data_IF_366542420857
#
_entry.id   IF_366542420857
#
_cell.length_a   1.000
_cell.length_b   1.000
_cell.length_c   1.000
_cell.angle_alpha   90.00
_cell.angle_beta   90.00
_cell.angle_gamma   90.00
#
_symmetry.space_group_name_H-M   'P 1'
#
loop_
_entity.id
_entity.type
_entity.pdbx_description
1 polymer ?
#
# COMPACT_ATOMS: atom_id res chain seq x y z
N UNK A 1 26.43 -7.27 4.60
CA UNK A 1 26.52 -6.70 3.00
C UNK A 1 25.43 -5.66 3.64
N UNK A 2 25.68 -4.36 2.70
CA UNK A 2 24.22 -3.56 2.64
C UNK A 2 23.03 -3.99 1.84
N UNK A 3 21.83 -4.05 2.12
CA UNK A 3 20.63 -4.31 1.79
C UNK A 3 20.38 -3.71 0.41
N UNK A 4 20.61 -4.60 -0.49
CA UNK A 4 20.35 -4.37 -1.59
C UNK A 4 19.14 -3.28 -2.34
N UNK A 5 18.05 -3.21 -1.94
CA UNK A 5 17.24 -2.25 -1.33
C UNK A 5 17.45 -1.23 -1.10
N UNK A 6 18.17 -0.78 0.48
CA UNK A 6 19.06 0.00 0.45
C UNK A 6 19.68 0.70 -0.09
N UNK A 7 20.36 -0.41 -1.43
CA UNK A 7 21.55 0.14 -2.09
C UNK A 7 20.81 1.13 -3.36
N UNK A 8 19.26 0.80 -3.32
CA UNK A 8 18.72 0.99 -4.66
C UNK A 8 18.20 2.44 -4.24
N UNK A 9 18.01 2.88 -2.98
CA UNK A 9 17.18 3.98 -2.35
C UNK A 9 18.37 4.82 -2.60
N UNK A 10 19.11 4.57 -2.12
CA UNK A 10 20.50 5.60 -2.22
C UNK A 10 20.80 6.00 -3.14
N UNK A 11 20.58 4.76 -4.36
CA UNK A 11 20.83 5.89 -5.91
C UNK A 11 20.00 6.25 -6.13
N UNK A 12 18.30 6.07 -6.09
CA UNK A 12 17.69 6.69 -6.12
C UNK A 12 17.47 8.26 -5.52
N UNK A 13 17.94 8.35 -4.64
CA UNK A 13 18.06 9.66 -3.83
C UNK A 13 19.26 10.22 -4.07
N UNK A 14 20.70 9.71 -4.46
CA UNK A 14 21.47 10.66 -4.46
C UNK A 14 21.43 10.74 -6.86
N UNK A 15 20.64 10.08 -7.48
CA UNK A 15 19.96 10.39 -8.59
C UNK A 15 18.93 11.62 -8.69
N UNK A 16 18.40 12.05 -7.76
CA UNK A 16 17.56 12.80 -7.33
C UNK A 16 17.90 14.37 -7.20
N UNK A 17 19.20 14.19 -6.12
CA UNK A 17 19.90 15.16 -5.28
C UNK A 17 20.75 15.82 -6.48
N UNK A 18 21.60 14.93 -7.51
CA UNK A 18 22.07 15.77 -8.61
C UNK A 18 21.07 15.81 -9.86
N UNK A 19 20.18 15.79 -9.57
CA UNK A 19 18.97 16.10 -10.63
C UNK A 19 19.53 15.46 -12.07
N UNK A 20 19.83 14.71 -11.69
CA UNK A 20 19.86 13.49 -12.98
C UNK A 20 18.10 13.52 -13.79
N UNK A 21 18.27 13.15 -15.33
CA UNK A 21 17.05 12.44 -15.82
C UNK A 21 16.82 11.53 -15.86
N UNK A 22 17.12 10.69 -14.58
CA UNK A 22 16.62 9.27 -14.98
C UNK A 22 15.34 8.88 -14.73
N UNK A 23 14.92 8.97 -15.49
CA UNK A 23 13.47 8.57 -15.55
C UNK A 23 13.01 7.51 -16.26
N UNK A 24 12.24 6.18 -15.56
CA UNK A 24 11.50 5.63 -15.77
C UNK A 24 10.81 5.50 -16.77
N UNK A 25 10.65 5.01 -18.07
CA UNK A 25 9.43 5.28 -18.78
C UNK A 25 7.80 4.59 -17.96
N UNK A 26 6.69 5.60 -18.40
CA UNK A 26 5.95 5.27 -18.00
C UNK A 26 4.82 3.75 -18.14
N UNK A 27 5.03 3.11 -19.61
CA UNK A 27 4.62 2.40 -20.07
C UNK A 27 5.39 1.10 -18.83
N UNK A 28 6.99 1.09 -18.52
CA UNK A 28 7.42 0.25 -17.55
C UNK A 28 7.10 0.46 -17.17
N UNK A 29 6.65 1.83 -15.93
CA UNK A 29 6.47 1.98 -14.65
C UNK A 29 4.56 1.08 -14.64
N UNK A 30 4.31 0.84 -15.40
CA UNK A 30 2.69 0.37 -14.94
C UNK A 30 2.94 -0.65 -15.71
N UNK A 31 3.99 -1.27 -16.23
CA UNK A 31 4.11 -3.04 -16.60
C UNK A 31 4.47 -3.78 -15.19
N UNK A 32 5.63 -2.69 -14.42
CA UNK A 32 6.18 -3.04 -13.20
C UNK A 32 5.19 -3.50 -12.54
N UNK A 33 4.33 -2.41 -12.20
CA UNK A 33 3.35 -2.41 -11.37
C UNK A 33 2.20 -3.12 -11.24
N UNK A 34 2.02 -3.33 -12.43
CA UNK A 34 0.54 -4.38 -12.96
C UNK A 34 1.57 -6.35 -12.21
N UNK A 35 2.63 -6.33 -12.92
CA UNK A 35 3.90 -7.68 -12.43
C UNK A 35 3.66 -7.59 -10.62
N UNK A 36 3.78 -6.91 -10.35
CA UNK A 36 3.72 -6.89 -8.72
C UNK A 36 2.53 -6.94 -8.01
N UNK A 37 1.47 -6.57 -8.05
CA UNK A 37 0.58 -6.63 -7.67
C UNK A 37 -0.32 -7.94 -8.08
N UNK A 38 -0.08 -8.60 -9.49
CA UNK A 38 -0.26 -9.93 -10.00
C UNK A 38 0.57 -10.90 -8.73
N UNK A 39 2.06 -11.05 -9.02
CA UNK A 39 2.73 -11.79 -7.84
C UNK A 39 2.43 -11.51 -6.35
N UNK A 40 1.93 -10.20 -6.01
CA UNK A 40 0.87 -10.28 -4.41
C UNK A 40 -0.36 -11.06 -4.66
N UNK A 41 -1.10 -10.91 -5.24
CA UNK A 41 -2.38 -11.20 -5.26
C UNK A 41 -1.97 -12.68 -5.19
N UNK A 42 -1.50 -13.48 -5.98
CA UNK A 42 -1.15 -14.52 -6.35
C UNK A 42 -0.43 -15.06 -5.21
N UNK A 43 0.69 -14.71 -4.91
CA UNK A 43 1.04 -15.04 -3.09
C UNK A 43 0.16 -15.33 -1.96
N UNK A 44 -0.80 -14.04 -2.08
CA UNK A 44 -1.93 -13.92 -1.15
C UNK A 44 -2.78 -14.80 -1.31
N UNK A 45 -3.30 -15.44 -2.61
CA UNK A 45 -4.16 -16.16 -2.77
C UNK A 45 -3.68 -17.79 -2.70
N UNK A 46 -2.37 -18.49 -3.08
CA UNK A 46 -1.82 -19.23 -2.51
C UNK A 46 -1.46 -19.52 -0.74
N UNK A 47 -1.90 -18.70 -0.34
CA UNK A 47 -1.55 -18.63 1.34
C UNK A 47 -2.78 -18.90 1.80
N UNK A 48 -3.69 -18.16 1.18
CA UNK A 48 -5.14 -18.23 1.90
C UNK A 48 -6.07 -19.73 1.67
N UNK A 49 -5.38 -20.33 0.74
CA UNK A 49 -6.49 -21.42 -0.15
C UNK A 49 -5.62 -22.71 1.33
N UNK A 50 -4.47 -22.41 1.98
CA UNK A 50 -4.35 -23.59 2.52
C UNK A 50 -4.34 -23.44 4.08
N UNK A 51 -4.72 -21.90 4.53
CA UNK A 51 -4.65 -21.58 5.82
C UNK A 51 -5.86 -20.80 6.41
N UNK A 52 -7.06 -20.88 5.89
CA UNK A 52 -8.41 -20.30 5.51
C UNK A 52 -8.70 -20.71 7.20
N UNK A 53 -8.89 -20.36 8.06
CA UNK A 53 -9.45 -20.56 9.43
C UNK A 53 -10.38 -19.83 10.01
N UNK A 54 -11.16 -19.65 10.34
CA UNK A 54 -12.05 -18.90 11.38
C UNK A 54 -11.51 -17.88 11.90
N UNK A 55 -10.16 -18.34 12.66
CA UNK A 55 -9.52 -17.01 13.64
C UNK A 55 -9.37 -15.87 13.10
N UNK A 56 -9.36 -15.96 11.51
CA UNK A 56 -8.44 -14.94 10.54
C UNK A 56 -9.80 -13.63 10.71
N UNK A 57 -10.94 -15.05 10.64
CA UNK A 57 -12.21 -13.24 10.20
C UNK A 57 -12.40 -12.55 10.95
N UNK A 58 -12.42 -12.54 12.41
CA UNK A 58 -11.66 -10.87 12.87
C UNK A 58 -10.87 -10.25 12.61
N UNK A 59 -9.50 -10.53 12.58
CA UNK A 59 -8.40 -9.37 11.99
C UNK A 59 -8.80 -9.42 10.67
N UNK A 60 -9.00 -10.10 9.73
CA UNK A 60 -9.59 -9.39 8.64
C UNK A 60 -10.91 -8.18 8.66
N UNK A 61 -11.73 -8.55 9.65
CA UNK A 61 -12.79 -7.67 9.94
C UNK A 61 -11.98 -6.36 10.58
N UNK A 62 -11.25 -6.68 11.72
CA UNK A 62 -10.20 -5.74 11.64
C UNK A 62 -9.72 -4.51 10.70
N UNK A 63 -8.89 -5.09 9.75
CA UNK A 63 -8.50 -4.64 8.76
C UNK A 63 -9.16 -4.30 7.82
N UNK A 64 -10.29 -4.83 7.34
CA UNK A 64 -11.05 -3.99 6.73
C UNK A 64 -11.96 -2.67 7.11
N UNK A 65 -12.10 -2.58 8.43
CA UNK A 65 -12.32 -1.55 9.25
C UNK A 65 -11.17 -0.59 9.51
N UNK A 66 -10.36 -0.79 9.63
CA UNK A 66 -8.87 0.09 9.68
C UNK A 66 -8.77 0.75 8.17
N UNK A 67 -8.62 0.01 7.05
CA UNK A 67 -9.03 0.53 5.56
C UNK A 67 -9.78 1.76 5.14
N UNK A 68 -11.43 1.44 5.63
CA UNK A 68 -12.45 2.55 5.83
C UNK A 68 -12.26 3.30 6.77
N UNK A 69 -11.80 3.02 7.96
CA UNK A 69 -11.84 4.61 9.26
C UNK A 69 -10.31 5.75 8.63
N UNK A 70 -9.50 4.91 8.19
CA UNK A 70 -8.30 6.03 7.50
C UNK A 70 -8.79 7.08 7.11
N UNK A 71 -9.34 6.95 5.82
CA UNK A 71 -9.70 7.94 5.45
C UNK A 71 -11.14 8.81 5.61
N UNK A 72 -11.67 8.24 6.51
CA UNK A 72 -12.63 8.71 6.80
C UNK A 72 -12.34 10.15 8.12
N UNK A 73 -11.36 9.34 9.03
CA UNK A 73 -10.80 10.12 10.05
C UNK A 73 -9.94 11.42 9.49
N UNK A 74 -8.98 10.82 8.39
CA UNK A 74 -7.98 11.84 7.71
C UNK A 74 -8.78 13.35 6.68
N UNK A 75 -9.92 12.67 6.28
CA UNK A 75 -10.32 13.82 4.72
C UNK A 75 -10.73 14.71 5.55
N UNK A 76 -11.84 14.76 6.83
CA UNK A 76 -11.79 15.56 7.31
C UNK A 76 -10.88 17.31 7.84
N UNK A 77 -9.77 16.32 8.07
CA UNK A 77 -8.54 16.82 8.75
C UNK A 77 -7.86 17.48 7.89
N UNK A 78 -7.95 16.92 6.67
CA UNK A 78 -7.40 17.64 5.00
C UNK A 78 -8.27 18.46 4.72
N UNK A 79 -9.51 18.32 4.42
CA UNK A 79 -10.53 18.74 4.52
C UNK A 79 -10.34 20.56 4.80
N UNK A 80 -10.65 20.36 6.05
CA UNK A 80 -11.40 21.43 6.88
C UNK A 80 -10.29 22.30 8.05
N UNK A 81 -9.12 21.23 8.20
CA UNK A 81 -8.27 21.92 8.53
C UNK A 81 -7.05 22.33 8.08
N UNK A 82 -7.12 22.01 7.22
CA UNK A 82 -6.13 22.16 5.87
C UNK A 82 -6.37 22.93 4.97
N UNK A 83 -7.62 23.06 4.35
CA UNK A 83 -8.44 23.82 3.43
C UNK A 83 -7.67 23.24 1.78
N UNK A 84 -8.01 22.30 2.28
CA UNK A 84 -7.61 21.60 0.72
C UNK A 84 -9.55 21.21 0.09
N UNK A 85 -8.54 21.49 -1.19
CA UNK A 85 -9.82 20.75 -2.37
C UNK A 85 -10.38 19.68 -2.00
N UNK A 86 -11.88 19.42 -1.65
CA UNK A 86 -12.67 18.00 -1.94
C UNK A 86 -11.80 17.08 -2.86
N UNK A 87 -11.31 17.03 -3.79
CA UNK A 87 -10.72 15.91 -5.02
C UNK A 87 -9.13 15.89 -4.16
N UNK A 88 -8.39 16.65 -3.71
CA UNK A 88 -7.12 16.37 -3.06
C UNK A 88 -7.20 15.82 -1.72
N UNK A 89 -8.27 16.09 -0.81
CA UNK A 89 -8.37 15.71 0.27
C UNK A 89 -8.80 14.20 -0.14
N UNK A 90 -10.07 13.87 -0.58
CA UNK A 90 -10.50 12.27 -0.88
C UNK A 90 -8.79 11.36 -1.71
N UNK A 91 -8.46 12.31 -2.14
CA UNK A 91 -7.11 11.56 -2.92
C UNK A 91 -6.21 10.86 -2.06
N UNK A 92 -5.83 11.78 -1.32
CA UNK A 92 -4.92 12.18 -0.08
C UNK A 92 -5.39 10.80 0.37
N UNK A 93 -6.42 11.51 1.67
CA UNK A 93 -6.97 9.92 2.41
C UNK A 93 -6.88 8.51 2.18
N UNK A 94 -7.49 8.43 0.40
CA UNK A 94 -7.65 7.65 0.43
C UNK A 94 -6.34 6.63 0.25
N UNK A 95 -5.14 7.30 -0.39
CA UNK A 95 -3.64 6.73 -0.16
C UNK A 95 -3.46 6.54 1.24
N UNK A 96 -3.39 7.41 1.69
CA UNK A 96 -3.12 6.81 3.65
C UNK A 96 -4.08 5.48 3.85
N UNK A 97 -5.22 5.46 3.87
CA UNK A 97 -6.18 4.31 4.07
C UNK A 97 -5.27 3.15 3.66
N UNK A 98 -5.22 3.28 2.26
CA UNK A 98 -4.49 2.03 1.74
C UNK A 98 -2.53 1.86 1.97
N UNK A 99 -2.16 0.68 1.60
CA UNK A 99 -0.49 0.36 1.56
C UNK A 99 -0.05 0.37 0.02
N UNK A 100 0.56 1.09 -0.18
CA UNK A 100 1.76 1.02 -1.41
C UNK A 100 2.32 -0.59 -1.38
N UNK A 101 1.89 -1.40 -2.22
CA UNK A 101 2.31 -2.64 -2.95
C UNK A 101 4.17 -2.69 -2.50
N UNK A 102 4.48 -1.88 -3.11
CA UNK A 102 6.34 -1.70 -3.21
C UNK A 102 6.88 -1.35 -2.03
N UNK A 103 6.36 -0.71 -1.19
CA UNK A 103 6.65 -0.76 0.13
C UNK A 103 6.62 -2.03 1.50
N UNK A 104 5.28 -2.22 0.62
CA UNK A 104 5.38 -3.66 1.51
C UNK A 104 6.10 -5.13 0.78
N UNK A 105 6.17 -5.15 -0.42
CA UNK A 105 7.33 -6.33 -0.93
C UNK A 105 8.98 -6.03 -0.12
N UNK A 106 9.26 -4.53 0.27
CA UNK A 106 10.30 -4.03 0.62
C UNK A 106 10.51 -4.53 1.86
N UNK A 107 9.49 -4.82 2.74
CA UNK A 107 9.29 -4.80 4.18
C UNK A 107 9.44 -5.71 4.50
N UNK A 108 8.39 -6.56 3.52
CA UNK A 108 8.89 -8.11 3.80
C UNK A 108 9.83 -8.79 3.29
N UNK A 109 10.31 -8.74 2.40
CA UNK A 109 11.76 -8.42 1.86
C UNK A 109 13.20 -8.56 2.71
N UNK A 110 13.07 -7.12 3.79
CA UNK A 110 13.65 -7.17 4.99
C UNK A 110 13.51 -7.99 6.28
N UNK A 111 12.05 -8.06 6.40
CA UNK A 111 11.56 -9.11 7.70
C UNK A 111 12.20 -10.24 6.85
N UNK A 112 11.74 -11.39 5.90
CA UNK A 112 12.29 -12.35 5.77
C UNK A 112 13.86 -12.50 5.79
N UNK A 113 14.80 -11.47 5.67
CA UNK A 113 16.21 -11.30 5.20
C UNK A 113 16.56 -11.47 6.56
N UNK A 114 16.02 -10.89 7.68
CA UNK A 114 16.82 -10.50 9.69
C UNK A 114 15.90 -11.79 10.08
N UNK A 115 15.03 -12.85 9.25
CA UNK A 115 14.85 -13.78 9.94
C UNK A 115 13.38 -13.51 11.11
N UNK A 116 13.00 -12.94 10.75
CA UNK A 116 11.40 -12.01 11.20
C UNK A 116 10.93 -12.99 11.07
N UNK A 117 9.49 -13.80 12.02
CA UNK A 117 8.38 -14.82 11.21
C UNK A 117 7.73 -13.35 11.03
N UNK A 118 7.03 -13.54 9.48
CA UNK A 118 5.95 -12.71 9.17
C UNK A 118 4.88 -13.82 8.89
N UNK A 119 3.79 -13.57 9.43
CA UNK A 119 2.71 -14.27 9.43
C UNK A 119 2.64 -14.48 7.37
N UNK A 120 2.08 -15.49 7.02
CA UNK A 120 1.61 -15.69 5.32
C UNK A 120 0.31 -14.77 5.61
N UNK A 121 -0.52 -14.98 6.30
CA UNK A 121 -1.75 -13.89 6.24
C UNK A 121 -1.56 -12.13 5.52
N UNK A 122 -0.43 -12.00 6.09
CA UNK A 122 -0.01 -10.12 5.93
C UNK A 122 0.03 -10.05 4.41
N UNK A 123 0.02 -10.85 3.72
CA UNK A 123 -0.24 -10.36 2.38
C UNK A 123 -1.51 -10.17 2.13
N UNK A 124 -2.23 -11.01 2.38
CA UNK A 124 -4.06 -10.48 2.40
C UNK A 124 -4.02 -9.47 3.26
N UNK A 125 -3.67 -9.16 4.13
CA UNK A 125 -4.18 -7.70 4.58
C UNK A 125 -3.47 -6.50 3.92
N UNK A 126 -2.40 -6.52 2.87
CA UNK A 126 -2.28 -5.75 2.05
C UNK A 126 -3.34 -5.07 1.08
N UNK A 127 -3.73 -6.66 -0.33
CA UNK A 127 -4.98 -5.93 -0.42
C UNK A 127 -6.43 -6.07 0.16
N UNK A 128 -6.62 -5.95 1.45
CA UNK A 128 -7.66 -5.44 2.52
C UNK A 128 -8.01 -4.45 2.71
N UNK A 129 -6.64 -3.67 2.69
CA UNK A 129 -6.65 -2.49 3.53
C UNK A 129 -7.09 -1.50 1.73
N UNK A 130 -6.60 -1.72 0.87
CA UNK A 130 -6.94 -1.15 -0.48
C UNK A 130 -8.21 -0.78 -1.07
N UNK A 131 -8.78 -1.95 -0.76
CA UNK A 131 -10.50 -2.01 -1.32
C UNK A 131 -11.25 -0.66 -0.67
N UNK A 132 -11.45 -1.30 0.68
CA UNK A 132 -11.94 0.14 1.50
C UNK A 132 -11.63 1.09 1.43
N UNK A 133 -9.89 2.04 1.64
CA UNK A 133 -10.08 2.93 1.45
C UNK A 133 -9.93 3.88 0.35
N UNK A 134 -9.66 2.63 -0.92
CA UNK A 134 -10.30 3.68 -2.34
C UNK A 134 -11.84 3.91 -2.42
N UNK A 135 -12.90 2.31 -1.97
CA UNK A 135 -14.25 2.94 -1.98
C UNK A 135 -14.45 3.86 -1.38
N UNK A 136 -14.19 4.33 0.07
CA UNK A 136 -14.29 5.49 0.93
C UNK A 136 -14.07 7.06 0.24
N UNK A 137 -12.98 6.59 -0.32
CA UNK A 137 -11.75 7.84 -0.84
C UNK A 137 -13.40 8.28 -1.97
N UNK A 138 -13.41 7.72 -2.95
CA UNK A 138 -14.52 7.66 -3.92
C UNK A 138 -16.14 8.20 -3.57
N UNK A 139 -16.36 7.30 -2.36
CA UNK A 139 -17.31 7.73 -2.22
C UNK A 139 -17.62 9.69 -1.48
N UNK A 140 -16.65 9.59 -0.53
CA UNK A 140 -16.04 11.30 -0.05
C UNK A 140 -15.91 12.02 -1.58
N UNK A 141 -15.35 11.89 -2.19
CA UNK A 141 -15.18 12.52 -3.12
C UNK A 141 -16.76 12.72 -4.27
N UNK A 142 -17.28 11.98 -4.31
CA UNK A 142 -18.75 12.03 -5.05
C UNK A 142 -20.27 12.53 -4.54
N UNK A 143 -19.81 12.84 -3.06
CA UNK A 143 -20.82 13.38 -1.88
C UNK A 143 -20.43 14.20 -1.60
N UNK A 144 -19.76 15.24 -2.15
CA UNK A 144 -19.36 16.36 -1.75
C UNK A 144 -18.71 17.16 -2.97
#
# INVERSE_FOLDING_TARGET
MPDIVVMFFVLGLTAGLLRSDLKIPQATYETLSLLLMLTIGLKGGMVLHGNLHWQLLPEMGAVLLLGGLIPLMLYPVLNKLLNLSVANSASIAAHYGSVSAGTFAVALAYAESNSLNVGAEVTLYLVMLELPAIIVGLLLYRRL
#
